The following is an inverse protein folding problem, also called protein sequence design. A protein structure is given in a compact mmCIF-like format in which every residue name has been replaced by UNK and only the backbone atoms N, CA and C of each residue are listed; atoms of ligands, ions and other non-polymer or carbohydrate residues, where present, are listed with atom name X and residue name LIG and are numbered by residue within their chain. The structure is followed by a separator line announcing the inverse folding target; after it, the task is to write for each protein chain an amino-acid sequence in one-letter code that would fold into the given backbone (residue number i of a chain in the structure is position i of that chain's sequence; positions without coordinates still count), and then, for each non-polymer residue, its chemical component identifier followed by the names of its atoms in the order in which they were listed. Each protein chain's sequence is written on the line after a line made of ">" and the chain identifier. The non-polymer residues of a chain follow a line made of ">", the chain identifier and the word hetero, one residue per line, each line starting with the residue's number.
data_IF_459436943703
#
_entry.id   IF_459436943703
#
_cell.length_a   1.000
_cell.length_b   1.000
_cell.length_c   1.000
_cell.angle_alpha   90.00
_cell.angle_beta   90.00
_cell.angle_gamma   90.00
#
_symmetry.space_group_name_H-M   'P 1'
#
loop_
_entity.id
_entity.type
_entity.pdbx_description
1 polymer ?
#
# COMPACT_ATOMS: atom_id res chain seq x y z
N UNK A 1 -0.78 -15.28 2.10
CA UNK A 1 -1.98 -13.98 2.35
C UNK A 1 -2.45 -13.77 1.25
N UNK A 2 -3.92 -14.00 1.18
CA UNK A 2 -5.04 -13.29 0.30
C UNK A 2 -5.33 -12.24 0.00
N UNK A 3 -5.32 -11.77 -1.36
CA UNK A 3 -5.52 -10.29 -0.76
C UNK A 3 -6.98 -10.08 -1.25
N UNK A 4 -7.46 -8.98 -0.35
CA UNK A 4 -9.22 -8.44 -1.18
C UNK A 4 -9.04 -7.91 -1.84
N UNK A 5 -9.84 -7.74 -2.80
CA UNK A 5 -10.64 -6.11 -3.23
C UNK A 5 -10.03 -5.02 -3.15
N UNK A 6 -10.10 -4.65 -1.37
CA UNK A 6 -9.68 -3.51 -1.27
C UNK A 6 -8.29 -3.34 -1.13
N UNK A 7 -7.36 -4.35 -1.04
CA UNK A 7 -6.20 -4.64 -1.13
C UNK A 7 -5.86 -4.69 -2.23
N UNK A 8 -6.21 -4.58 -3.36
CA UNK A 8 -5.81 -4.61 -4.72
C UNK A 8 -5.99 -3.37 -5.08
N UNK A 9 -7.00 -3.13 -4.88
CA UNK A 9 -7.56 -1.28 -5.24
C UNK A 9 -6.52 -0.74 -4.74
N UNK A 10 -6.01 -0.90 -3.18
CA UNK A 10 -4.95 0.36 -2.50
C UNK A 10 -3.50 -0.07 -3.46
N UNK A 11 -3.47 -1.44 -3.64
CA UNK A 11 -1.89 -1.42 -4.22
C UNK A 11 -1.66 -1.01 -5.92
N UNK A 12 -3.05 -0.62 -6.33
CA UNK A 12 -3.12 -0.05 -7.82
C UNK A 12 -3.04 1.31 -7.63
N UNK A 13 -3.93 2.45 -6.69
CA UNK A 13 -3.26 3.56 -6.22
C UNK A 13 -2.20 3.75 -6.10
N UNK A 14 -1.18 2.67 -5.42
CA UNK A 14 -0.13 3.19 -5.07
C UNK A 14 0.81 2.91 -6.21
N UNK A 15 0.75 1.95 -7.20
CA UNK A 15 1.52 1.24 -8.49
C UNK A 15 1.32 2.57 -9.08
N UNK A 16 0.49 3.14 -9.35
CA UNK A 16 0.19 4.48 -10.26
C UNK A 16 0.65 5.76 -9.58
N UNK A 17 0.82 5.89 -8.14
CA UNK A 17 1.79 6.96 -7.65
C UNK A 17 3.36 6.92 -7.62
N UNK A 18 3.63 5.44 -8.45
CA UNK A 18 4.93 5.38 -8.92
C UNK A 18 6.26 5.52 -7.37
N UNK A 19 7.61 5.40 -7.71
CA UNK A 19 8.59 4.69 -6.63
C UNK A 19 8.47 6.40 -5.85
N UNK A 20 7.67 7.90 -6.11
CA UNK A 20 8.20 8.21 -5.13
C UNK A 20 6.61 8.18 -4.09
N UNK A 21 5.97 6.94 -4.08
CA UNK A 21 4.88 6.72 -3.38
C UNK A 21 3.71 8.00 -2.95
N UNK A 22 2.94 7.79 -2.12
CA UNK A 22 1.85 8.88 -1.85
C UNK A 22 1.68 8.91 -0.14
N UNK A 23 1.85 9.92 0.54
CA UNK A 23 1.45 10.42 1.55
C UNK A 23 -0.16 10.57 1.69
N UNK A 24 -0.51 9.70 3.09
CA UNK A 24 -2.05 9.33 2.72
C UNK A 24 -2.21 9.34 4.45
N UNK A 25 -2.95 10.62 4.82
CA UNK A 25 -3.97 10.87 5.91
C UNK A 25 -4.85 9.62 6.00
N UNK A 26 -4.76 8.36 6.91
CA UNK A 26 -5.09 7.29 7.20
C UNK A 26 -5.63 7.01 8.69
N UNK A 27 -6.97 7.46 8.32
CA UNK A 27 -8.15 7.15 9.53
C UNK A 27 -8.66 5.65 9.12
N UNK A 28 -9.25 5.29 7.76
CA UNK A 28 -9.90 4.75 7.47
C UNK A 28 -9.34 3.43 6.48
N UNK A 29 -8.24 3.83 5.72
CA UNK A 29 -7.77 2.96 5.41
C UNK A 29 -6.72 2.03 5.74
N UNK A 30 -6.10 3.07 6.72
CA UNK A 30 -4.71 2.55 7.99
C UNK A 30 -4.90 1.01 8.53
N UNK A 31 -5.67 0.42 8.67
CA UNK A 31 -5.63 -0.59 8.65
C UNK A 31 -5.29 -1.78 7.84
N UNK A 32 -5.68 -1.82 6.64
CA UNK A 32 -5.47 -2.35 5.50
C UNK A 32 -4.07 -1.99 4.52
N UNK A 33 -3.66 -0.73 5.10
CA UNK A 33 -2.43 -0.41 4.43
C UNK A 33 -1.20 -0.88 5.56
N UNK A 34 -1.54 -1.28 6.82
CA UNK A 34 -0.58 -1.88 7.68
C UNK A 34 -0.70 -3.16 7.71
N UNK A 35 -1.48 -3.79 7.41
CA UNK A 35 -1.73 -5.34 6.77
C UNK A 35 -0.86 -5.71 5.95
N UNK A 36 -1.00 -4.57 4.57
CA UNK A 36 0.18 -4.66 3.55
C UNK A 36 1.35 -4.28 3.57
N UNK A 37 1.74 -3.57 4.41
CA UNK A 37 2.77 -3.32 4.77
C UNK A 37 3.48 -4.78 5.74
N UNK A 38 3.16 -4.67 6.49
CA UNK A 38 3.54 -6.33 7.25
C UNK A 38 3.24 -7.63 6.27
N UNK A 39 2.61 -7.75 5.38
CA UNK A 39 2.68 -8.37 3.90
C UNK A 39 4.13 -8.05 3.48
N UNK A 40 4.72 -6.98 3.21
CA UNK A 40 5.91 -6.99 2.83
C UNK A 40 5.33 -5.92 1.25
N UNK A 41 4.16 -5.82 0.98
CA UNK A 41 3.47 -5.40 -0.12
C UNK A 41 4.13 -3.81 -0.35
N UNK A 42 4.07 -3.20 0.61
CA UNK A 42 4.28 -2.03 0.87
C UNK A 42 5.28 -1.64 2.15
N UNK A 43 5.77 -0.52 1.86
CA UNK A 43 6.78 0.20 2.68
C UNK A 43 5.85 1.57 3.10
N UNK A 44 5.62 1.76 4.97
CA UNK A 44 4.89 2.48 5.33
C UNK A 44 5.84 3.24 6.51
N UNK A 45 5.93 4.30 5.77
CA UNK A 45 7.20 5.35 7.27
C UNK A 45 6.07 6.21 7.04
N UNK A 46 6.14 6.54 8.78
CA UNK A 46 5.40 7.90 9.27
C UNK A 46 6.16 9.43 8.80
N UNK A 47 5.68 10.18 8.40
CA UNK A 47 5.77 11.37 7.70
C UNK A 47 5.50 12.89 8.70
N UNK A 48 4.70 12.22 10.02
CA UNK A 48 3.90 13.51 10.40
C UNK A 48 2.98 12.71 11.37
N UNK A 49 2.20 13.59 12.56
CA UNK A 49 1.24 13.05 13.11
C UNK A 49 -0.12 12.15 12.71
N UNK A 50 -0.38 12.57 12.24
CA UNK A 50 -1.91 11.83 11.05
C UNK A 50 -0.83 11.59 9.67
N UNK A 51 0.35 11.46 9.53
CA UNK A 51 0.52 11.45 8.01
C UNK A 51 2.16 10.20 8.05
N UNK A 52 1.22 9.18 7.07
CA UNK A 52 2.06 8.14 6.58
C UNK A 52 2.12 8.07 5.13
N UNK A 53 3.47 7.86 5.09
CA UNK A 53 3.93 7.61 3.32
C UNK A 53 4.15 6.23 2.75
N UNK A 54 3.19 6.00 2.30
CA UNK A 54 3.30 4.35 2.16
C UNK A 54 4.00 4.01 0.44
N UNK A 55 4.44 3.38 -0.03
CA UNK A 55 5.17 2.94 -1.55
C UNK A 55 4.94 1.51 -1.64
N UNK A 56 5.01 1.14 -2.91
CA UNK A 56 4.51 -0.41 -3.23
C UNK A 56 6.33 -0.73 -3.49
N UNK A 57 6.25 -1.95 -2.97
CA UNK A 57 7.60 -2.85 -3.39
C UNK A 57 7.62 -3.56 -4.23
N UNK A 58 8.64 -4.18 -5.03
CA UNK A 58 8.65 -5.31 -5.92
C UNK A 58 7.55 -6.70 -5.50
N UNK A 59 6.88 -6.19 -4.55
CA UNK A 59 6.76 -7.77 -3.80
C UNK A 59 4.76 -7.43 -4.05
N UNK A 60 4.76 -6.54 -3.94
CA UNK A 60 3.60 -5.42 -4.37
C UNK A 60 2.76 -5.37 -5.47
N UNK A 61 4.08 -4.97 -6.56
CA UNK A 61 4.08 -5.46 -7.92
C UNK A 61 3.53 -6.64 -8.34
N UNK A 62 4.39 -7.15 -7.65
CA UNK A 62 4.11 -9.14 -8.12
C UNK A 62 2.65 -9.60 -7.90
N UNK A 63 2.30 -9.38 -6.80
CA UNK A 63 0.99 -9.78 -6.07
C UNK A 63 -0.34 -8.65 -7.26
N UNK A 64 -0.37 -7.73 -7.78
CA UNK A 64 -0.95 -6.51 -8.73
C UNK A 64 -0.67 -7.75 -9.85
N UNK A 65 0.37 -8.00 -10.50
CA UNK A 65 0.23 -8.82 -11.73
C UNK A 65 -0.65 -10.43 -11.75
N UNK A 66 -0.28 -10.83 -10.92
CA UNK A 66 -1.06 -12.15 -10.13
C UNK A 66 -2.50 -11.83 -10.39
N UNK A 67 -3.23 -10.51 -9.90
CA UNK A 67 -4.53 -10.49 -9.52
C UNK A 67 -5.22 -9.48 -10.99
N UNK A 68 -4.39 -9.75 -11.62
CA UNK A 68 -4.84 -8.82 -13.17
C UNK A 68 -4.53 -9.74 -14.20
#
# INVERSE_FOLDING_TARGET
>A
MNLTLEDVALLKQLKAAGEGGRTIRAYNMRLALDRLAKGGYLVARPTGIDLVHYRITGRGQEALAEHD
#
